data_IF_438645743046
#
_entry.id   IF_438645743046
#
_cell.length_a   1.000
_cell.length_b   1.000
_cell.length_c   1.000
_cell.angle_alpha   90.00
_cell.angle_beta   90.00
_cell.angle_gamma   90.00
#
_symmetry.space_group_name_H-M   'P 1'
#
loop_
_entity.id
_entity.type
_entity.pdbx_description
1 polymer ?
#
# COMPACT_ATOMS: atom_id res chain seq x y z
N UNK A 1 -10.28 -4.88 -21.32
CA UNK A 1 -8.84 -4.94 -22.86
C UNK A 1 -7.98 -5.72 -21.87
N UNK A 2 -7.39 -6.72 -22.93
CA UNK A 2 -5.89 -7.30 -22.00
C UNK A 2 -4.67 -6.02 -22.38
N UNK A 3 -4.03 -6.21 -21.50
CA UNK A 3 -2.47 -5.61 -21.57
C UNK A 3 -2.14 -6.10 -21.82
N UNK A 4 -1.68 -5.26 -22.99
CA UNK A 4 -0.52 -5.04 -24.53
C UNK A 4 0.62 -3.95 -23.89
N UNK A 5 1.87 -4.64 -23.96
CA UNK A 5 2.96 -3.60 -24.25
C UNK A 5 3.59 -3.83 -25.58
N UNK A 6 3.75 -2.78 -25.75
CA UNK A 6 5.12 -2.92 -27.51
C UNK A 6 6.00 -1.42 -27.25
N UNK A 7 6.98 -1.55 -26.88
CA UNK A 7 8.61 -1.14 -26.69
C UNK A 7 9.50 -1.54 -27.09
N UNK A 8 10.79 -1.09 -26.57
CA UNK A 8 12.21 -1.65 -26.89
C UNK A 8 12.62 -2.28 -25.83
N UNK A 9 13.55 -3.01 -25.75
CA UNK A 9 14.49 -3.29 -24.66
C UNK A 9 15.85 -3.23 -24.96
N UNK A 10 16.54 -3.28 -24.03
CA UNK A 10 17.79 -3.34 -24.15
C UNK A 10 18.60 -4.26 -23.83
N UNK A 11 19.21 -5.41 -24.52
CA UNK A 11 20.04 -6.46 -23.62
C UNK A 11 21.64 -5.85 -23.49
N UNK A 12 21.98 -6.77 -21.98
CA UNK A 12 23.60 -6.46 -22.00
C UNK A 12 24.53 -7.42 -22.49
N UNK A 13 25.12 -7.11 -23.55
CA UNK A 13 26.00 -7.91 -24.69
C UNK A 13 27.18 -7.87 -23.81
N UNK A 14 27.79 -6.31 -23.52
CA UNK A 14 29.44 -6.75 -22.84
C UNK A 14 28.70 -5.62 -21.63
N UNK A 15 29.00 -6.15 -20.29
CA UNK A 15 29.78 -5.38 -19.22
C UNK A 15 30.72 -3.85 -19.61
N UNK A 16 30.56 -3.40 -18.64
CA UNK A 16 31.49 -1.54 -18.67
C UNK A 16 32.55 -2.48 -18.11
N UNK A 17 33.97 -2.74 -18.66
CA UNK A 17 35.25 -2.27 -18.78
C UNK A 17 35.81 -1.04 -18.80
N UNK A 18 37.18 -1.55 -18.15
CA UNK A 18 38.24 -0.49 -18.03
C UNK A 18 38.86 1.06 -19.21
N UNK A 19 37.95 -0.04 -20.08
CA UNK A 19 38.36 0.72 -21.51
C UNK A 19 36.80 1.48 -22.23
N UNK A 20 36.06 0.77 -22.29
CA UNK A 20 35.18 0.75 -22.79
C UNK A 20 33.84 0.76 -21.59
N UNK A 21 32.20 2.00 -22.34
CA UNK A 21 31.06 1.39 -21.53
C UNK A 21 30.41 0.38 -21.78
N UNK A 22 29.26 -0.07 -21.10
CA UNK A 22 28.36 -1.03 -21.34
C UNK A 22 28.24 -0.98 -22.72
N UNK A 23 27.98 -2.36 -23.37
CA UNK A 23 27.61 -2.47 -25.04
C UNK A 23 25.82 -2.99 -25.01
N UNK A 24 25.11 -2.74 -25.39
CA UNK A 24 23.62 -3.04 -25.36
C UNK A 24 23.25 -3.34 -27.15
N UNK A 25 22.62 -4.47 -27.13
CA UNK A 25 21.94 -4.84 -27.98
C UNK A 25 20.05 -4.27 -28.20
N UNK A 26 19.65 -3.73 -29.32
CA UNK A 26 18.14 -3.36 -29.13
C UNK A 26 18.06 -4.64 -29.60
N UNK A 27 16.54 -4.80 -29.00
CA UNK A 27 15.47 -5.25 -29.14
C UNK A 27 14.25 -4.84 -29.07
N UNK A 28 12.87 -5.23 -29.97
CA UNK A 28 11.77 -5.61 -30.24
C UNK A 28 11.55 -5.91 -28.88
N UNK A 29 10.49 -5.17 -28.00
CA UNK A 29 9.68 -5.86 -26.68
C UNK A 29 8.11 -5.95 -26.82
N UNK A 30 7.92 -6.93 -27.05
CA UNK A 30 6.10 -7.00 -26.83
C UNK A 30 5.47 -8.35 -25.53
N UNK A 31 4.06 -7.78 -25.04
CA UNK A 31 3.58 -8.40 -24.10
C UNK A 31 2.22 -8.84 -24.35
N UNK A 32 1.53 -10.13 -24.53
CA UNK A 32 0.14 -9.77 -24.80
C UNK A 32 -0.01 -11.43 -24.06
N UNK A 33 -1.14 -11.29 -22.92
CA UNK A 33 -1.87 -12.58 -22.36
C UNK A 33 -2.73 -13.12 -24.06
N UNK A 34 -1.98 -14.84 -23.52
CA UNK A 34 -2.46 -15.58 -24.88
C UNK A 34 -2.86 -16.73 -23.78
N UNK A 35 -4.07 -17.21 -24.51
CA UNK A 35 -4.79 -18.80 -23.94
C UNK A 35 -3.75 -19.65 -24.63
N UNK A 36 -3.36 -20.69 -23.84
CA UNK A 36 -2.37 -21.55 -24.96
C UNK A 36 -3.25 -23.15 -24.53
N UNK A 37 -3.20 -23.94 -25.98
CA UNK A 37 -3.92 -25.11 -25.46
C UNK A 37 -3.93 -26.58 -24.37
N UNK A 38 -3.17 -26.27 -23.87
CA UNK A 38 -2.44 -26.90 -22.62
C UNK A 38 -2.90 -26.27 -21.11
N UNK A 39 -3.30 -24.98 -21.24
CA UNK A 39 -3.61 -24.32 -19.67
C UNK A 39 -5.42 -23.81 -20.15
N UNK A 40 -6.36 -23.55 -18.98
CA UNK A 40 -7.30 -23.03 -18.87
C UNK A 40 -7.72 -21.41 -18.68
N UNK A 41 -6.32 -21.58 -17.84
CA UNK A 41 -5.66 -19.51 -17.99
C UNK A 41 -5.00 -18.97 -19.01
N UNK A 42 -5.36 -17.64 -19.28
CA UNK A 42 -4.43 -16.95 -19.96
C UNK A 42 -3.26 -16.58 -19.42
N UNK A 43 -1.66 -16.99 -20.25
CA UNK A 43 -0.65 -16.78 -19.66
C UNK A 43 -0.17 -15.60 -20.31
N UNK A 44 0.69 -14.92 -19.36
CA UNK A 44 1.41 -13.44 -20.06
C UNK A 44 2.65 -13.98 -21.14
N UNK A 45 2.78 -13.72 -21.95
CA UNK A 45 3.67 -14.53 -23.08
C UNK A 45 4.57 -13.05 -23.79
N UNK A 46 5.68 -13.30 -23.17
CA UNK A 46 6.77 -12.10 -23.49
C UNK A 46 7.61 -12.64 -25.14
N UNK A 47 7.48 -11.72 -26.13
CA UNK A 47 8.20 -11.62 -26.78
C UNK A 47 9.50 -10.56 -27.24
N UNK A 48 10.26 -11.11 -27.34
CA UNK A 48 11.72 -10.36 -27.42
C UNK A 48 12.63 -10.79 -28.49
N UNK A 49 12.80 -9.73 -29.60
CA UNK A 49 13.28 -9.97 -30.90
C UNK A 49 12.13 -10.61 -31.63
N UNK A 50 12.56 -12.31 -32.12
CA UNK A 50 12.12 -13.43 -32.63
C UNK A 50 11.74 -14.64 -31.73
N UNK A 51 12.01 -14.36 -30.34
CA UNK A 51 12.03 -15.01 -29.55
C UNK A 51 10.74 -15.05 -28.61
N UNK A 52 10.06 -16.47 -28.21
CA UNK A 52 8.78 -16.03 -27.37
C UNK A 52 9.37 -17.09 -26.31
N UNK A 53 8.48 -16.06 -25.11
CA UNK A 53 8.93 -16.84 -23.87
C UNK A 53 7.51 -16.38 -22.70
N UNK A 54 7.25 -17.55 -22.13
CA UNK A 54 6.36 -17.39 -20.99
C UNK A 54 6.52 -17.01 -19.98
N UNK A 55 6.20 -15.43 -19.68
CA UNK A 55 6.44 -14.93 -17.78
C UNK A 55 6.16 -15.39 -17.00
N UNK A 56 7.13 -16.08 -15.63
CA UNK A 56 7.09 -16.78 -14.35
C UNK A 56 6.63 -15.40 -13.51
N UNK A 57 7.57 -14.67 -13.20
CA UNK A 57 7.87 -13.38 -12.31
C UNK A 57 8.90 -12.67 -12.82
N UNK A 58 8.61 -11.19 -12.11
CA UNK A 58 9.33 -9.88 -13.04
C UNK A 58 9.42 -9.56 -11.90
N UNK A 59 10.83 -8.24 -11.35
CA UNK A 59 11.17 -8.20 -10.53
C UNK A 59 12.02 -6.68 -10.62
N UNK A 60 12.01 -5.85 -10.10
CA UNK A 60 12.81 -4.45 -10.72
C UNK A 60 13.94 -4.42 -9.96
N UNK A 61 15.17 -4.52 -10.45
CA UNK A 61 16.58 -5.12 -10.12
C UNK A 61 17.52 -3.48 -10.43
N UNK A 62 19.12 -3.47 -9.97
CA UNK A 62 19.59 -2.29 -9.88
C UNK A 62 20.49 -2.37 -11.68
N UNK A 63 20.20 -1.13 -12.15
CA UNK A 63 21.07 -1.45 -13.66
C UNK A 63 22.67 -1.29 -13.47
N UNK A 64 23.05 -0.25 -12.39
CA UNK A 64 24.28 -0.11 -11.78
C UNK A 64 25.27 -0.54 -11.25
N UNK A 65 24.60 -1.96 -10.59
CA UNK A 65 24.93 -3.00 -10.24
C UNK A 65 25.48 -3.73 -11.40
N UNK A 66 24.34 -4.09 -12.27
CA UNK A 66 24.43 -5.30 -13.31
C UNK A 66 25.31 -4.87 -14.69
N UNK A 67 25.42 -3.63 -15.02
CA UNK A 67 26.45 -2.83 -15.77
C UNK A 67 27.63 -2.67 -15.37
N UNK A 68 27.99 -2.80 -13.93
CA UNK A 68 29.36 -2.37 -13.67
C UNK A 68 29.76 -0.54 -13.80
N UNK A 69 28.81 0.03 -14.36
CA UNK A 69 28.76 1.60 -14.61
C UNK A 69 27.57 2.35 -13.70
N UNK A 70 28.32 3.23 -12.39
CA UNK A 70 27.58 4.07 -11.40
C UNK A 70 26.64 4.63 -12.18
N UNK A 71 26.89 5.29 -13.65
CA UNK A 71 26.02 6.73 -14.27
C UNK A 71 25.08 5.89 -15.52
N UNK A 72 25.20 4.34 -14.92
CA UNK A 72 23.75 3.45 -15.87
C UNK A 72 22.81 4.54 -15.55
N UNK A 73 21.88 5.06 -17.01
CA UNK A 73 20.95 5.65 -16.76
C UNK A 73 19.49 4.51 -17.26
N UNK A 74 19.75 3.50 -17.90
CA UNK A 74 18.50 2.88 -18.07
C UNK A 74 18.31 1.93 -16.83
N UNK A 75 17.39 0.88 -16.81
CA UNK A 75 16.46 0.42 -15.38
C UNK A 75 16.36 -0.88 -15.40
N UNK A 76 16.89 -1.72 -15.02
CA UNK A 76 17.30 -3.13 -15.01
C UNK A 76 15.22 -3.96 -14.40
N UNK A 77 15.39 -4.67 -15.54
CA UNK A 77 14.00 -5.92 -14.88
C UNK A 77 14.60 -6.89 -14.75
N UNK A 78 14.29 -7.89 -13.87
CA UNK A 78 14.75 -9.44 -14.44
C UNK A 78 13.41 -10.27 -13.92
N UNK A 79 13.30 -11.16 -14.98
CA UNK A 79 12.60 -11.68 -15.22
C UNK A 79 12.98 -13.27 -15.50
N UNK A 80 11.94 -13.98 -14.36
CA UNK A 80 11.75 -15.80 -14.54
C UNK A 80 11.10 -15.88 -15.90
N UNK A 81 11.35 -17.14 -17.00
CA UNK A 81 10.78 -16.91 -17.60
C UNK A 81 11.17 -18.42 -18.12
N UNK A 82 10.32 -18.91 -19.31
CA UNK A 82 10.54 -20.35 -19.96
C UNK A 82 10.41 -19.85 -21.37
N UNK A 83 11.77 -20.85 -22.17
CA UNK A 83 11.52 -20.69 -23.81
C UNK A 83 9.72 -21.00 -24.32
N UNK A 84 9.25 -20.57 -25.19
CA UNK A 84 7.71 -21.46 -25.34
C UNK A 84 7.74 -22.32 -26.34
N UNK A 85 9.20 -22.69 -26.92
CA UNK A 85 9.47 -23.86 -27.76
C UNK A 85 9.51 -25.05 -27.17
N UNK A 86 10.27 -24.69 -25.85
CA UNK A 86 10.97 -25.71 -24.54
C UNK A 86 9.70 -25.95 -23.82
N UNK A 87 8.43 -25.06 -23.33
CA UNK A 87 7.28 -25.17 -23.00
C UNK A 87 6.38 -26.65 -23.99
N UNK A 88 6.30 -26.00 -25.28
CA UNK A 88 5.30 -26.93 -25.57
C UNK A 88 6.19 -28.44 -26.26
N UNK A 89 7.58 -28.43 -26.07
CA UNK A 89 8.39 -29.57 -26.11
C UNK A 89 8.03 -30.66 -25.02
N UNK A 90 8.62 -29.76 -23.66
CA UNK A 90 8.22 -30.02 -22.45
C UNK A 90 6.67 -30.82 -22.17
N UNK A 91 5.94 -30.29 -22.55
CA UNK A 91 4.37 -30.61 -22.31
C UNK A 91 4.36 -32.03 -23.47
N UNK A 92 4.81 -31.41 -24.85
CA UNK A 92 4.93 -33.10 -25.33
C UNK A 92 5.23 -34.23 -25.10
N UNK A 93 6.55 -34.04 -24.74
CA UNK A 93 7.14 -35.35 -23.85
C UNK A 93 6.78 -35.38 -22.32
N UNK A 94 6.18 -34.71 -22.04
CA UNK A 94 5.88 -35.11 -20.52
C UNK A 94 7.08 -34.64 -19.76
N UNK A 95 8.19 -33.74 -19.90
CA UNK A 95 9.00 -33.51 -19.22
C UNK A 95 8.50 -31.78 -18.33
N UNK A 96 10.00 -31.62 -17.86
CA UNK A 96 9.89 -30.17 -16.80
C UNK A 96 10.84 -29.20 -17.99
N UNK A 97 9.93 -28.10 -18.03
CA UNK A 97 10.40 -26.81 -18.66
C UNK A 97 11.61 -26.39 -18.42
N UNK A 98 12.38 -25.72 -18.76
CA UNK A 98 13.52 -25.32 -18.08
C UNK A 98 13.05 -23.55 -17.52
N UNK A 99 13.24 -22.88 -16.34
CA UNK A 99 13.50 -21.97 -16.11
C UNK A 99 14.90 -21.14 -16.40
N UNK A 100 14.48 -19.63 -17.33
CA UNK A 100 16.01 -19.09 -17.34
C UNK A 100 15.76 -17.90 -16.96
N UNK A 101 16.66 -17.25 -16.29
CA UNK A 101 16.49 -15.71 -15.99
C UNK A 101 17.25 -15.12 -16.83
N UNK A 102 16.43 -13.94 -17.52
CA UNK A 102 15.96 -12.67 -18.39
C UNK A 102 16.86 -11.26 -17.51
N UNK A 103 17.52 -10.86 -18.30
CA UNK A 103 17.45 -9.26 -18.10
C UNK A 103 17.37 -8.75 -18.63
N UNK A 104 16.47 -7.51 -18.55
CA UNK A 104 15.93 -6.74 -19.83
C UNK A 104 16.08 -5.14 -19.01
N UNK A 105 16.82 -4.04 -19.92
CA UNK A 105 17.18 -2.75 -19.57
C UNK A 105 15.77 -1.86 -20.19
N UNK A 106 15.51 -0.67 -19.72
CA UNK A 106 14.53 -0.14 -20.45
C UNK A 106 15.01 1.30 -20.05
N UNK A 107 14.99 2.14 -20.64
CA UNK A 107 15.63 3.77 -20.68
C UNK A 107 14.83 4.36 -19.34
N UNK A 108 13.38 4.26 -19.31
CA UNK A 108 12.86 4.65 -18.56
C UNK A 108 11.79 4.12 -17.41
N UNK A 109 12.80 4.35 -16.22
CA UNK A 109 11.63 4.04 -14.63
C UNK A 109 10.10 3.83 -15.09
N UNK A 110 9.27 5.41 -15.69
CA UNK A 110 7.85 5.28 -15.83
C UNK A 110 7.55 3.53 -17.51
N UNK A 111 8.52 3.87 -18.35
CA UNK A 111 8.21 2.24 -18.55
C UNK A 111 8.49 1.07 -18.36
N UNK A 112 9.57 0.74 -17.15
CA UNK A 112 9.53 -0.11 -16.24
C UNK A 112 8.37 -0.95 -15.57
N UNK A 113 7.62 0.15 -14.70
CA UNK A 113 6.31 0.11 -14.17
C UNK A 113 5.16 -0.33 -15.06
N UNK A 114 5.65 0.49 -15.92
CA UNK A 114 4.21 -0.15 -17.23
C UNK A 114 4.19 -1.88 -17.64
N UNK A 115 5.72 -1.70 -17.91
CA UNK A 115 5.91 -3.10 -18.37
C UNK A 115 5.59 -4.11 -16.98
N UNK A 116 6.04 -4.08 -15.96
CA UNK A 116 5.99 -4.72 -14.63
C UNK A 116 4.30 -4.89 -14.70
N UNK A 117 3.50 -4.09 -14.70
CA UNK A 117 2.03 -4.40 -14.23
C UNK A 117 1.62 -4.62 -15.44
N UNK A 118 1.87 -4.67 -16.55
CA UNK A 118 1.49 -6.20 -17.74
C UNK A 118 1.87 -7.31 -17.44
N UNK A 119 2.90 -7.18 -16.77
CA UNK A 119 3.61 -8.76 -16.69
C UNK A 119 3.07 -9.52 -14.68
N UNK A 120 2.43 -8.72 -14.10
CA UNK A 120 1.85 -9.29 -12.71
C UNK A 120 0.69 -8.98 -13.05
N UNK A 121 -0.52 -8.32 -14.21
CA UNK A 121 -1.71 -8.97 -14.37
C UNK A 121 -2.45 -9.90 -13.90
N UNK A 122 -1.05 -11.35 -14.10
CA UNK A 122 -0.86 -12.09 -13.06
C UNK A 122 -1.27 -12.14 -11.68
N UNK A 123 -2.50 -11.51 -10.86
CA UNK A 123 -2.72 -10.64 -9.78
C UNK A 123 -1.60 -11.63 -9.24
N UNK A 124 -0.62 -11.07 -8.27
CA UNK A 124 -0.41 -11.29 -7.33
C UNK A 124 -1.66 -11.29 -5.88
N UNK A 125 -1.86 -12.66 -6.15
CA UNK A 125 -2.50 -12.98 -5.34
C UNK A 125 -2.44 -12.76 -4.02
N UNK A 126 -1.93 -11.57 -3.30
CA UNK A 126 -0.99 -11.05 -2.07
C UNK A 126 -2.59 -12.03 -0.79
N UNK A 127 -1.57 -12.88 -0.47
CA UNK A 127 -2.45 -13.87 0.40
C UNK A 127 -3.12 -12.95 1.35
N UNK A 128 -2.86 -12.37 1.45
CA UNK A 128 -3.33 -10.54 2.29
C UNK A 128 -4.69 -10.09 1.84
N UNK A 129 -4.58 -9.87 0.68
CA UNK A 129 -5.47 -9.23 -0.22
C UNK A 129 -6.91 -10.15 -0.37
N UNK A 130 -6.80 -11.57 -0.20
CA UNK A 130 -7.57 -12.40 -0.44
C UNK A 130 -8.14 -12.41 1.07
N UNK A 131 -7.62 -12.68 2.15
CA UNK A 131 -7.65 -13.09 3.20
C UNK A 131 -8.53 -11.55 3.82
N UNK A 132 -8.00 -11.04 3.21
CA UNK A 132 -8.89 -9.21 3.92
C UNK A 132 -10.49 -9.14 2.91
N UNK A 133 -10.27 -9.49 1.74
CA UNK A 133 -11.58 -9.56 1.10
C UNK A 133 -12.36 -10.65 1.30
N UNK A 134 -12.12 -11.58 1.63
CA UNK A 134 -12.84 -12.30 2.35
C UNK A 134 -13.40 -12.04 3.70
N UNK A 135 -12.69 -11.56 4.69
CA UNK A 135 -12.97 -11.01 5.95
C UNK A 135 -13.80 -10.29 5.74
N UNK A 136 -13.68 -8.89 4.91
CA UNK A 136 -15.10 -8.33 5.00
C UNK A 136 -16.00 -8.74 4.14
N UNK A 137 -15.94 -9.65 3.30
CA UNK A 137 -16.84 -10.40 2.58
C UNK A 137 -17.97 -11.20 3.96
N UNK A 138 -17.59 -11.37 4.56
CA UNK A 138 -17.76 -12.77 6.10
C UNK A 138 -18.71 -11.29 6.88
N UNK A 139 -17.83 -10.45 6.90
CA UNK A 139 -18.70 -8.53 7.72
C UNK A 139 -19.84 -8.22 7.57
N UNK A 140 -19.37 -8.39 5.93
CA UNK A 140 -21.14 -7.53 5.63
C UNK A 140 -21.98 -8.67 5.71
N UNK A 141 -21.76 -10.13 5.10
CA UNK A 141 -23.16 -11.07 5.25
C UNK A 141 -23.22 -10.90 6.92
N UNK A 142 -22.19 -10.84 7.58
CA UNK A 142 -22.77 -10.78 9.55
C UNK A 142 -23.92 -9.47 9.50
N UNK A 143 -23.63 -8.53 8.72
CA UNK A 143 -24.32 -7.40 8.99
C UNK A 143 -25.69 -7.41 7.84
N UNK A 144 -25.92 -8.41 7.63
CA UNK A 144 -26.89 -8.38 6.43
C UNK A 144 -28.04 -9.81 6.97
N UNK A 145 -27.17 -10.67 7.96
CA UNK A 145 -27.69 -11.46 8.18
C UNK A 145 -28.94 -11.12 9.96
N UNK A 146 -30.43 -11.95 9.54
CA UNK A 146 -31.01 -11.64 9.69
C UNK A 146 -31.09 -12.25 11.57
N UNK A 147 -30.51 -13.75 10.93
CA UNK A 147 -30.35 -14.72 12.28
C UNK A 147 -29.37 -14.24 13.12
N UNK A 148 -29.15 -14.59 14.37
CA UNK A 148 -28.36 -13.75 15.53
C UNK A 148 -27.32 -14.82 15.36
N UNK A 149 -27.72 -16.59 15.34
CA UNK A 149 -26.41 -17.21 15.68
C UNK A 149 -25.72 -17.54 14.44
N UNK A 150 -26.39 -16.94 13.12
CA UNK A 150 -24.99 -16.92 11.62
C UNK A 150 -24.41 -15.94 11.50
N UNK A 151 -25.12 -14.61 12.46
CA UNK A 151 -24.53 -13.28 12.48
C UNK A 151 -23.00 -13.52 13.29
N UNK A 152 -23.13 -13.65 14.77
CA UNK A 152 -22.59 -14.77 15.15
C UNK A 152 -21.23 -15.06 14.89
N UNK A 153 -21.51 -16.18 14.26
CA UNK A 153 -20.61 -16.99 13.38
C UNK A 153 -19.56 -16.42 12.53
N UNK A 154 -20.56 -15.71 11.46
CA UNK A 154 -19.98 -14.50 10.68
C UNK A 154 -18.93 -13.59 11.17
N UNK A 155 -19.49 -12.89 12.04
CA UNK A 155 -18.39 -11.98 13.21
C UNK A 155 -16.96 -12.83 13.52
N UNK A 156 -17.02 -14.00 13.84
CA UNK A 156 -16.23 -15.14 14.09
C UNK A 156 -15.00 -15.33 13.17
N UNK A 157 -15.61 -15.67 11.57
CA UNK A 157 -15.03 -16.02 10.87
C UNK A 157 -14.09 -14.58 10.20
N UNK A 158 -14.91 -13.27 10.08
CA UNK A 158 -14.21 -12.20 9.86
C UNK A 158 -12.80 -11.50 10.93
N UNK A 159 -12.98 -11.54 12.20
CA UNK A 159 -11.92 -12.08 13.49
C UNK A 159 -11.06 -12.53 12.71
N UNK A 160 -11.58 -13.80 12.43
CA UNK A 160 -10.24 -15.49 12.31
C UNK A 160 -9.30 -14.29 10.61
N UNK A 161 -10.05 -13.97 9.56
CA UNK A 161 -9.51 -13.44 8.31
C UNK A 161 -8.73 -12.29 8.79
N UNK A 162 -9.28 -11.61 9.76
CA UNK A 162 -8.47 -10.60 10.04
C UNK A 162 -7.17 -10.70 10.75
N UNK A 163 -7.45 -11.19 11.42
CA UNK A 163 -5.74 -11.72 12.17
C UNK A 163 -5.03 -12.77 11.88
N UNK A 164 -5.70 -13.51 10.17
CA UNK A 164 -4.61 -14.09 9.59
C UNK A 164 -3.82 -12.56 8.52
N UNK A 165 -4.85 -12.37 8.11
CA UNK A 165 -4.50 -10.91 7.32
C UNK A 165 -3.18 -10.16 8.17
N UNK A 166 -3.21 -9.71 9.35
CA UNK A 166 -2.41 -8.96 9.94
C UNK A 166 -1.16 -9.63 10.07
N UNK A 167 -0.70 -11.05 9.94
CA UNK A 167 0.28 -11.71 10.07
C UNK A 167 1.35 -11.69 8.72
N UNK A 168 0.22 -11.50 7.73
CA UNK A 168 0.95 -11.23 6.37
C UNK A 168 1.26 -10.16 5.91
N UNK A 169 0.84 -9.17 6.73
CA UNK A 169 1.11 -7.63 6.20
C UNK A 169 1.98 -7.14 6.53
N UNK A 170 3.44 -6.33 5.53
CA UNK A 170 4.44 -6.05 5.94
C UNK A 170 4.58 -4.67 6.90
N UNK A 171 3.59 -4.08 6.47
CA UNK A 171 3.53 -2.70 6.98
C UNK A 171 2.32 -2.69 8.65
N UNK A 172 3.77 -1.67 9.07
CA UNK A 172 2.90 -1.36 10.78
C UNK A 172 1.54 -0.38 11.07
N UNK A 173 1.15 0.37 10.45
CA UNK A 173 -0.06 0.95 9.99
C UNK A 173 -1.24 0.67 9.68
N UNK A 174 -0.94 -0.85 8.54
CA UNK A 174 -2.18 -1.27 8.45
C UNK A 174 -2.22 -2.80 9.25
N UNK A 175 -1.19 -3.04 9.85
CA UNK A 175 -1.75 -3.87 11.25
C UNK A 175 -2.28 -3.16 12.39
N UNK A 176 -1.70 -2.24 12.66
CA UNK A 176 -2.52 -1.14 13.31
C UNK A 176 -3.98 -1.11 13.42
N UNK A 177 -4.11 -0.69 12.67
CA UNK A 177 -5.85 -0.29 11.95
C UNK A 177 -6.09 -1.89 12.10
N UNK A 178 -5.94 -3.04 11.39
CA UNK A 178 -6.30 -4.29 12.05
C UNK A 178 -6.70 -4.61 12.98
N UNK A 179 -5.69 -4.28 13.99
CA UNK A 179 -5.91 -4.42 15.52
C UNK A 179 -7.07 -3.87 16.08
N UNK A 180 -7.45 -2.51 15.71
CA UNK A 180 -8.57 -1.44 16.18
C UNK A 180 -9.27 -2.08 16.15
N UNK A 181 -9.75 -2.63 14.45
CA UNK A 181 -11.35 -3.12 14.10
C UNK A 181 -11.14 -4.53 14.61
N UNK A 182 -10.16 -5.54 14.84
CA UNK A 182 -10.34 -6.67 15.42
C UNK A 182 -11.42 -6.32 17.00
N UNK A 183 -10.54 -5.46 17.40
CA UNK A 183 -10.99 -4.89 18.85
C UNK A 183 -12.59 -4.34 18.76
N UNK A 184 -12.84 -3.97 17.65
CA UNK A 184 -14.28 -3.23 17.69
C UNK A 184 -15.15 -4.83 17.52
N UNK A 185 -14.70 -5.26 16.31
CA UNK A 185 -15.56 -7.16 16.34
C UNK A 185 -15.52 -7.61 17.63
N UNK A 186 -14.38 -7.97 18.19
CA UNK A 186 -14.75 -8.69 19.68
C UNK A 186 -15.54 -7.96 20.59
N UNK A 187 -15.92 -6.48 20.90
CA UNK A 187 -16.54 -5.95 21.18
C UNK A 187 -18.16 -6.00 20.71
N UNK A 188 -18.42 -6.19 19.27
CA UNK A 188 -19.35 -6.54 18.82
C UNK A 188 -20.09 -8.17 19.33
N UNK A 189 -19.34 -8.95 19.04
CA UNK A 189 -19.31 -10.79 19.43
C UNK A 189 -19.80 -10.70 21.14
N UNK A 190 -19.10 -10.03 21.71
CA UNK A 190 -19.41 -9.94 22.87
C UNK A 190 -20.75 -9.45 23.67
N UNK A 191 -20.87 -8.36 23.22
CA UNK A 191 -22.44 -7.77 22.97
C UNK A 191 -23.43 -8.57 22.55
N UNK A 192 -23.18 -9.19 21.43
CA UNK A 192 -24.45 -10.05 20.69
C UNK A 192 -24.60 -11.76 21.77
N UNK A 193 -23.04 -12.21 22.38
CA UNK A 193 -23.20 -13.27 23.25
C UNK A 193 -24.18 -12.76 24.55
N UNK A 194 -23.79 -11.99 24.90
CA UNK A 194 -24.44 -11.63 26.13
C UNK A 194 -26.21 -11.33 26.38
N UNK A 195 -26.87 -10.71 24.80
CA UNK A 195 -28.28 -10.89 24.66
C UNK A 195 -28.48 -11.88 24.55
N UNK A 196 -27.85 -13.24 24.08
CA UNK A 196 -27.95 -14.62 23.77
C UNK A 196 -28.50 -15.23 25.22
N UNK A 197 -27.12 -15.06 26.11
CA UNK A 197 -27.71 -15.58 27.54
C UNK A 197 -29.10 -14.97 28.44
N UNK A 198 -29.14 -13.63 27.71
CA UNK A 198 -30.57 -13.35 28.29
C UNK A 198 -31.77 -13.89 27.90
N UNK A 199 -31.72 -14.64 27.21
CA UNK A 199 -33.10 -15.43 27.15
C UNK A 199 -33.15 -17.38 27.43
N UNK A 200 -33.69 -16.91 28.46
CA UNK A 200 -34.59 -17.94 28.94
C UNK A 200 -35.46 -17.57 29.18
N UNK A 201 -36.61 -17.93 29.18
CA UNK A 201 -37.78 -17.98 30.18
C UNK A 201 -38.66 -17.96 29.59
N UNK A 202 -39.53 -18.76 28.44
CA UNK A 202 -40.87 -18.86 27.93
C UNK A 202 -41.60 -20.20 28.28
N UNK A 203 -42.16 -20.88 28.87
CA UNK A 203 -43.05 -22.02 29.15
C UNK A 203 -42.40 -23.46 29.69
N UNK A 204 -42.93 -23.55 31.11
CA UNK A 204 -43.38 -24.74 31.35
C UNK A 204 -44.13 -24.36 32.61
N UNK A 205 -45.29 -24.38 32.39
CA UNK A 205 -46.62 -24.51 33.24
C UNK A 205 -46.65 -26.10 33.54
N UNK A 206 -46.59 -26.56 34.76
CA UNK A 206 -47.06 -27.38 35.84
C UNK A 206 -46.61 -27.20 36.94
N UNK A 207 -47.84 -26.87 37.98
CA UNK A 207 -47.68 -26.52 39.80
C UNK A 207 -48.02 -28.01 40.10
N UNK A 208 -48.06 -28.12 41.77
CA UNK A 208 -46.93 -28.03 42.25
C UNK A 208 -46.61 -28.58 43.50
N UNK A 209 -45.40 -28.35 44.45
CA UNK A 209 -45.73 -28.54 45.97
C UNK A 209 -43.89 -28.31 46.65
N UNK A 210 -43.97 -27.88 47.76
CA UNK A 210 -42.98 -26.73 48.28
C UNK A 210 -41.83 -27.42 49.35
N UNK A 211 -41.26 -26.32 49.49
CA UNK A 211 -39.83 -26.43 50.40
C UNK A 211 -39.05 -25.32 50.67
N UNK A 212 -39.47 -24.74 51.52
CA UNK A 212 -38.90 -23.60 52.64
C UNK A 212 -37.15 -23.81 52.11
N UNK A 213 -37.31 -22.34 52.29
CA UNK A 213 -35.88 -21.57 53.09
C UNK A 213 -36.51 -19.69 52.50
N UNK A 214 -36.31 -19.57 53.67
CA UNK A 214 -36.21 -17.89 54.10
C UNK A 214 -34.90 -17.11 53.69
N UNK A 215 -34.75 -15.73 54.00
CA UNK A 215 -34.04 -14.77 54.51
C UNK A 215 -33.02 -14.02 53.22
N UNK A 216 -33.65 -12.47 53.22
CA UNK A 216 -32.90 -11.20 52.98
C UNK A 216 -31.97 -11.17 52.31
N UNK A 217 -31.30 -10.12 51.04
CA UNK A 217 -32.04 -8.60 51.13
C UNK A 217 -31.36 -7.87 49.92
N UNK A 218 -32.43 -7.50 49.05
CA UNK A 218 -32.50 -6.84 48.13
C UNK A 218 -32.71 -5.47 48.23
N UNK A 219 -31.72 -4.29 48.14
CA UNK A 219 -32.40 -2.96 48.20
C UNK A 219 -33.54 -2.55 47.58
N UNK A 220 -34.04 -1.24 47.69
CA UNK A 220 -35.53 -1.11 47.24
C UNK A 220 -35.42 -0.55 45.60
N UNK A 221 -36.23 -1.10 44.96
CA UNK A 221 -36.41 -0.45 43.49
C UNK A 221 -36.64 0.84 43.66
N UNK A 222 -35.64 1.79 43.06
CA UNK A 222 -35.96 2.65 42.94
C UNK A 222 -37.40 3.52 42.13
N UNK A 223 -38.07 4.20 43.05
CA UNK A 223 -39.37 4.34 42.52
C UNK A 223 -39.45 4.48 40.93
N UNK A 224 -40.12 4.24 40.19
CA UNK A 224 -40.29 4.97 38.84
C UNK A 224 -40.49 6.33 38.88
N UNK A 225 -41.52 6.52 39.25
CA UNK A 225 -42.00 8.18 39.77
C UNK A 225 -40.66 9.41 40.01
N UNK A 226 -39.74 8.55 40.79
CA UNK A 226 -38.74 9.48 41.29
C UNK A 226 -37.65 9.49 39.85
N UNK A 227 -37.44 8.68 39.32
CA UNK A 227 -36.84 8.99 38.06
C UNK A 227 -37.34 9.89 36.82
N UNK A 228 -38.94 9.95 36.92
CA UNK A 228 -39.35 10.55 36.00
C UNK A 228 -39.38 11.82 36.37
N UNK A 229 -39.09 11.60 37.88
CA UNK A 229 -39.25 13.78 38.31
C UNK A 229 -37.72 14.01 37.73
N UNK A 230 -36.97 13.29 37.67
CA UNK A 230 -35.47 14.03 37.75
C UNK A 230 -35.24 13.93 36.30
N UNK A 231 -35.80 12.98 35.68
CA UNK A 231 -35.89 13.29 33.84
C UNK A 231 -36.88 14.28 33.22
N UNK A 232 -37.73 14.49 34.25
CA UNK A 232 -38.18 15.90 33.84
C UNK A 232 -37.44 17.40 34.49
N UNK A 233 -36.93 17.58 35.57
CA UNK A 233 -36.28 18.32 36.17
C UNK A 233 -34.77 18.40 35.00
N UNK A 234 -34.45 17.61 34.42
CA UNK A 234 -33.30 17.64 33.72
C UNK A 234 -33.58 17.89 32.30
N UNK A 235 -34.52 17.51 31.80
CA UNK A 235 -35.04 18.35 30.74
C UNK A 235 -35.36 19.69 30.41
N UNK A 236 -35.92 20.40 31.73
CA UNK A 236 -36.11 21.66 32.45
C UNK A 236 -34.90 22.33 32.30
N UNK A 237 -33.70 22.02 33.02
CA UNK A 237 -32.56 22.18 32.92
C UNK A 237 -31.49 22.44 31.10
N UNK A 238 -31.85 21.39 30.47
CA UNK A 238 -31.45 21.70 29.12
C UNK A 238 -31.95 22.17 28.41
N UNK A 239 -33.71 22.77 28.27
CA UNK A 239 -34.47 23.84 27.82
C UNK A 239 -34.20 25.48 27.81
N UNK A 240 -33.60 25.64 29.07
CA UNK A 240 -33.03 26.94 29.80
C UNK A 240 -31.53 27.11 29.31
N UNK A 241 -31.00 26.18 29.01
CA UNK A 241 -28.98 25.91 28.32
C UNK A 241 -29.51 26.52 26.78
N UNK A 242 -30.93 26.36 26.35
CA UNK A 242 -31.51 26.75 24.83
C UNK A 242 -32.18 27.61 24.30
N UNK A 243 -31.65 28.73 25.52
CA UNK A 243 -31.39 29.93 24.37
C UNK A 243 -30.86 30.85 23.52
N UNK A 244 -30.87 31.25 22.68
CA UNK A 244 -29.84 31.40 21.80
C UNK A 244 -29.23 32.67 21.69
N UNK A 245 -28.29 32.63 22.74
CA UNK A 245 -27.15 33.95 22.31
C UNK A 245 -26.00 33.88 21.42
N UNK A 246 -26.08 35.05 20.25
CA UNK A 246 -25.16 35.24 19.61
C UNK A 246 -25.59 35.23 18.35
N UNK A 247 -26.09 34.36 17.22
CA UNK A 247 -25.90 34.00 16.00
C UNK A 247 -27.40 34.49 15.02
N UNK A 248 -28.40 34.51 16.01
CA UNK A 248 -29.74 35.49 15.41
C UNK A 248 -29.47 36.66 14.31
N UNK A 249 -28.74 37.67 15.10
CA UNK A 249 -28.88 38.64 14.80
C UNK A 249 -28.16 38.85 13.38
N UNK A 250 -27.22 38.33 13.18
CA UNK A 250 -26.28 37.97 11.50
C UNK A 250 -26.63 37.96 10.60
N UNK A 251 -27.73 36.85 10.93
CA UNK A 251 -28.88 35.71 10.08
C UNK A 251 -30.20 36.85 9.80
N UNK A 252 -30.54 37.41 11.03
CA UNK A 252 -31.73 38.48 9.97
C UNK A 252 -30.95 39.99 9.40
N UNK A 253 -29.72 40.10 9.74
CA UNK A 253 -29.09 41.10 9.19
C UNK A 253 -28.72 40.68 7.56
N UNK A 254 -28.88 39.56 7.34
CA UNK A 254 -28.30 38.63 5.70
C UNK A 254 -29.90 38.02 5.16
N UNK A 255 -30.58 38.30 5.83
CA UNK A 255 -31.91 38.42 5.22
C UNK A 255 -32.83 39.72 5.31
N UNK A 256 -32.60 40.59 5.90
CA UNK A 256 -32.43 42.21 4.96
C UNK A 256 -31.61 42.87 4.21
N UNK A 257 -30.42 41.97 3.72
CA UNK A 257 -30.06 42.35 2.71
C UNK A 257 -30.42 41.90 1.37
N UNK A 258 -30.54 40.51 1.22
CA UNK A 258 -31.28 39.74 0.37
C UNK A 258 -32.80 40.27 0.35
N UNK A 259 -33.42 40.59 1.20
CA UNK A 259 -35.02 41.26 0.65
C UNK A 259 -34.62 42.62 0.33
N UNK A 260 -33.31 43.60 0.75
CA UNK A 260 -33.14 44.62 -0.32
C UNK A 260 -32.72 44.51 -1.89
N UNK A 261 -32.44 43.51 -2.26
CA UNK A 261 -31.52 42.97 -3.85
C UNK A 261 -32.85 42.64 -4.26
N UNK A 262 -33.59 42.98 -4.68
CA UNK A 262 -35.07 42.23 -5.76
C UNK A 262 -35.54 43.64 -6.29
N UNK A 263 -34.68 44.98 -6.27
CA UNK A 263 -35.06 46.13 -6.28
C UNK A 263 -33.74 46.25 -7.52
N UNK A 264 -33.88 46.15 -8.09
CA UNK A 264 -32.24 46.51 -9.44
C UNK A 264 -32.65 46.03 -10.93
N UNK A 265 -32.50 46.01 -11.86
CA UNK A 265 -33.00 45.40 -13.52
C UNK A 265 -31.38 44.64 -13.41
N UNK A 266 -31.77 43.30 -13.04
CA UNK A 266 -30.72 42.29 -13.31
C UNK A 266 -29.74 42.62 -15.01
N UNK A 267 -28.58 42.40 -14.07
CA UNK A 267 -27.58 42.46 -14.71
C UNK A 267 -27.54 40.46 -15.79
N UNK A 268 -27.73 41.20 -17.10
CA UNK A 268 -27.58 40.41 -18.23
C UNK A 268 -26.54 39.23 -18.08
N UNK A 269 -27.05 37.50 -18.01
CA UNK A 269 -26.42 37.03 -18.07
C UNK A 269 -25.17 36.98 -19.17
N UNK A 270 -23.99 37.45 -19.47
CA UNK A 270 -23.17 37.09 -20.04
C UNK A 270 -22.89 35.73 -20.67
N UNK A 271 -22.99 35.49 -22.08
CA UNK A 271 -23.04 34.00 -22.55
C UNK A 271 -21.69 33.25 -22.69
N UNK A 272 -21.61 32.37 -22.11
CA UNK A 272 -20.53 31.42 -22.08
C UNK A 272 -19.23 31.56 -22.40
N UNK A 273 -19.84 31.80 -23.90
CA UNK A 273 -18.29 31.99 -24.62
C UNK A 273 -17.65 33.32 -24.61
N UNK A 274 -18.06 34.33 -24.39
CA UNK A 274 -17.86 35.32 -23.83
C UNK A 274 -16.69 35.11 -22.71
N UNK A 275 -17.09 34.22 -21.50
CA UNK A 275 -16.24 33.79 -20.52
C UNK A 275 -15.04 32.69 -21.05
N UNK A 276 -15.63 32.63 -21.55
CA UNK A 276 -14.29 31.60 -22.32
C UNK A 276 -13.23 32.20 -22.94
N UNK A 277 -13.49 33.43 -23.64
CA UNK A 277 -12.91 34.13 -24.69
C UNK A 277 -11.95 34.78 -23.25
N UNK A 278 -12.65 35.42 -22.12
CA UNK A 278 -12.22 36.14 -21.33
C UNK A 278 -10.87 35.54 -20.43
N UNK A 279 -11.00 34.05 -20.52
CA UNK A 279 -10.79 33.00 -19.79
C UNK A 279 -9.18 32.83 -20.80
N UNK A 280 -9.18 32.56 -22.07
CA UNK A 280 -8.32 32.72 -23.05
C UNK A 280 -7.53 33.74 -22.95
N UNK A 281 -7.38 35.01 -22.91
CA UNK A 281 -6.44 36.23 -22.86
C UNK A 281 -6.56 36.66 -23.97
N UNK A 282 -7.87 36.75 -24.58
CA UNK A 282 -8.30 37.81 -26.18
C UNK A 282 -8.67 39.15 -25.90
N UNK A 283 -7.79 40.36 -25.90
CA UNK A 283 -7.37 41.32 -25.61
C UNK A 283 -9.40 42.31 -25.88
N UNK A 284 -8.95 43.47 -24.83
CA UNK A 284 -10.23 44.80 -25.44
C UNK A 284 -9.16 45.38 -25.76
N UNK A 285 -9.94 46.59 -26.89
CA UNK A 285 -8.84 47.06 -27.57
C UNK A 285 -8.14 48.07 -27.46
N UNK A 286 -6.91 48.61 -28.08
CA UNK A 286 -5.75 49.44 -28.69
C UNK A 286 -6.12 50.98 -27.78
N UNK A 287 -4.45 51.29 -27.32
CA UNK A 287 -4.39 52.43 -26.94
C UNK A 287 -2.86 52.12 -27.01
N UNK A 288 -1.82 52.79 -27.39
CA UNK A 288 -0.46 53.38 -28.03
C UNK A 288 0.86 52.94 -26.28
N UNK A 289 1.80 53.07 -26.99
CA UNK A 289 3.08 53.45 -25.98
C UNK A 289 3.55 51.84 -25.96
N UNK A 290 4.73 51.86 -26.48
CA UNK A 290 6.12 50.97 -25.91
C UNK A 290 6.58 50.93 -24.94
N UNK A 291 7.31 50.08 -24.15
CA UNK A 291 8.58 50.31 -23.14
C UNK A 291 8.48 48.62 -22.78
N UNK A 292 9.75 48.65 -22.91
CA UNK A 292 10.60 47.71 -22.00
C UNK A 292 10.17 46.61 -20.94
N UNK A 293 9.97 45.53 -21.14
CA UNK A 293 10.36 44.27 -20.02
C UNK A 293 10.14 44.66 -18.22
N UNK A 294 8.88 43.89 -17.53
CA UNK A 294 9.19 42.92 -16.79
C UNK A 294 7.87 41.73 -16.67
N UNK A 295 7.89 40.87 -17.28
CA UNK A 295 7.71 39.35 -16.49
C UNK A 295 7.03 39.69 -15.59
N UNK A 296 5.74 40.44 -15.20
CA UNK A 296 5.20 40.18 -13.50
C UNK A 296 4.48 38.83 -13.54
N UNK A 297 5.49 37.62 -13.29
CA UNK A 297 4.85 36.16 -12.74
C UNK A 297 3.57 36.21 -11.36
N UNK A 298 2.66 35.90 -12.01
CA UNK A 298 1.60 36.19 -10.80
C UNK A 298 2.77 35.40 -9.71
N UNK A 299 2.03 35.75 -8.45
CA UNK A 299 2.74 35.21 -6.85
C UNK A 299 2.24 33.69 -7.18
N UNK A 300 1.42 33.34 -7.55
CA UNK A 300 1.10 31.90 -7.98
C UNK A 300 1.60 31.17 -8.57
N UNK A 301 2.71 31.61 -9.96
CA UNK A 301 3.91 30.94 -10.85
C UNK A 301 4.67 31.37 -10.02
N UNK A 302 5.47 32.13 -8.88
CA UNK A 302 6.29 31.91 -8.29
C UNK A 302 6.26 30.92 -7.35
N UNK A 303 5.13 30.70 -6.87
CA UNK A 303 5.35 29.21 -6.07
C UNK A 303 5.49 28.40 -6.48
N UNK A 304 4.50 27.88 -7.51
CA UNK A 304 4.76 27.08 -8.46
C UNK A 304 5.92 26.80 -9.07
N UNK A 305 7.02 27.94 -9.46
CA UNK A 305 8.55 27.56 -9.54
C UNK A 305 9.52 26.88 -8.32
N UNK A 306 8.94 28.15 -7.39
CA UNK A 306 9.63 27.56 -6.05
C UNK A 306 8.81 25.77 -5.53
N UNK A 307 8.04 25.46 -5.53
CA UNK A 307 7.93 24.38 -5.50
C UNK A 307 8.46 23.18 -6.11
N UNK A 308 8.34 23.39 -7.52
CA UNK A 308 8.66 22.60 -8.59
C UNK A 308 10.43 22.83 -8.79
N UNK A 309 11.12 23.35 -7.71
CA UNK A 309 12.60 23.69 -7.69
C UNK A 309 12.87 22.83 -6.57
N UNK A 310 11.87 22.60 -5.19
CA UNK A 310 11.71 22.15 -4.16
C UNK A 310 11.88 20.45 -4.29
N UNK A 311 11.00 20.32 -5.40
CA UNK A 311 10.63 18.93 -5.64
C UNK A 311 11.82 18.58 -6.37
N UNK A 312 12.54 19.44 -7.26
CA UNK A 312 14.24 19.11 -8.14
C UNK A 312 14.75 18.87 -7.41
N UNK A 313 15.20 19.41 -6.51
CA UNK A 313 16.37 19.45 -5.44
C UNK A 313 16.49 18.71 -4.41
N UNK A 314 15.20 17.99 -4.12
CA UNK A 314 15.25 16.42 -3.22
C UNK A 314 15.76 16.60 -1.91
N UNK A 315 15.02 17.88 -1.22
CA UNK A 315 15.44 17.88 0.52
C UNK A 315 15.51 16.47 0.94
N UNK A 316 16.17 15.59 0.87
CA UNK A 316 16.30 14.86 1.74
C UNK A 316 15.99 15.44 3.01
N UNK A 317 15.29 14.60 3.75
CA UNK A 317 15.31 14.75 5.22
C UNK A 317 16.50 14.57 5.99
N UNK A 318 17.40 15.12 6.39
CA UNK A 318 18.60 14.82 7.16
C UNK A 318 18.13 14.14 8.52
N UNK A 319 18.43 12.90 8.65
CA UNK A 319 18.22 12.09 9.49
C UNK A 319 18.62 13.30 10.79
N UNK A 320 18.16 13.38 11.87
CA UNK A 320 18.83 13.65 13.04
C UNK A 320 19.12 12.91 13.39
N UNK A 321 20.79 12.60 13.61
CA UNK A 321 21.49 11.62 14.26
C UNK A 321 21.25 12.23 15.82
N UNK A 322 20.34 11.74 16.50
CA UNK A 322 20.38 12.12 18.33
C UNK A 322 21.67 11.32 18.72
N UNK A 323 22.74 11.86 18.75
CA UNK A 323 23.80 11.25 19.25
C UNK A 323 23.46 11.35 20.92
N UNK A 324 22.64 10.19 21.16
CA UNK A 324 22.85 9.78 22.92
C UNK A 324 23.79 9.14 23.35
N UNK A 325 24.80 10.14 23.61
CA UNK A 325 25.67 10.07 24.60
C UNK A 325 24.91 9.03 26.09
N UNK A 326 24.83 8.15 26.01
CA UNK A 326 24.85 7.34 27.27
C UNK A 326 26.29 6.73 27.82
N UNK A 327 26.71 8.08 28.41
CA UNK A 327 27.79 7.47 29.97
C UNK A 327 27.25 6.77 30.72
N UNK A 328 27.59 5.25 30.52
CA UNK A 328 27.82 4.17 31.88
C UNK A 328 28.60 3.47 31.82
N UNK A 329 29.79 4.20 32.62
CA UNK A 329 31.24 3.95 33.55
C UNK A 329 30.72 2.42 34.24
N UNK A 330 30.96 0.92 33.93
CA UNK A 330 31.16 0.23 34.82
C UNK A 330 32.59 -0.78 34.76
N UNK A 331 33.93 -0.41 35.04
CA UNK A 331 34.75 -1.07 35.26
C UNK A 331 35.01 -1.94 36.45
N UNK A 332 35.50 -3.16 36.15
CA UNK A 332 36.54 -3.99 36.87
C UNK A 332 35.99 -5.49 37.02
N UNK A 333 36.95 -6.20 36.46
CA UNK A 333 37.95 -7.53 36.72
C UNK A 333 37.55 -8.69 37.38
N UNK A 334 37.73 -9.73 37.13
CA UNK A 334 38.98 -10.50 37.31
C UNK A 334 39.26 -11.88 36.21
N UNK A 335 40.40 -11.74 35.82
CA UNK A 335 41.44 -12.91 36.37
C UNK A 335 41.37 -14.58 35.58
N UNK A 336 41.86 -15.36 35.08
CA UNK A 336 43.35 -15.66 35.16
C UNK A 336 43.12 -17.09 34.20
N UNK A 337 44.33 -17.87 33.47
CA UNK A 337 45.68 -17.23 33.65
C UNK A 337 46.18 -18.37 32.46
N UNK A 338 47.23 -17.83 31.98
CA UNK A 338 48.78 -19.00 31.48
C UNK A 338 48.18 -20.02 30.61
N UNK A 339 48.61 -20.08 29.42
CA UNK A 339 50.26 -20.46 29.37
C UNK A 339 50.80 -20.50 28.22
N UNK A 340 52.61 -20.50 28.19
CA UNK A 340 53.44 -20.23 27.21
C UNK A 340 54.16 -21.72 26.87
N UNK A 341 54.88 -21.51 25.68
CA UNK A 341 55.98 -22.64 24.45
C UNK A 341 56.30 -22.06 23.65
N UNK A 342 57.34 -21.34 23.82
CA UNK A 342 58.66 -21.83 22.75
C UNK A 342 58.49 -21.72 22.01
N UNK A 343 58.80 -21.77 20.73
CA UNK A 343 60.11 -21.78 19.97
C UNK A 343 60.67 -22.75 19.25
N UNK A 344 60.89 -22.35 18.07
CA UNK A 344 61.94 -22.75 17.29
C UNK A 344 62.03 -23.05 15.71
N UNK A 345 62.99 -22.59 15.11
CA UNK A 345 63.86 -22.06 13.83
C UNK A 345 64.08 -24.04 13.43
N UNK A 346 63.58 -23.73 11.43
CA UNK A 346 64.79 -23.97 10.78
C UNK A 346 64.16 -24.54 9.73
N UNK A 347 65.25 -23.70 8.63
CA UNK A 347 65.92 -24.16 7.53
C UNK A 347 65.81 -25.56 6.99
N UNK A 348 65.51 -25.56 5.31
CA UNK A 348 66.74 -26.74 4.58
C UNK A 348 65.91 -26.20 2.97
N UNK A 349 66.87 -25.95 2.50
CA UNK A 349 67.05 -26.12 1.04
C UNK A 349 67.60 -27.76 0.41
N UNK A 350 66.93 -27.94 -0.93
CA UNK A 350 67.27 -29.30 -1.79
C UNK A 350 67.07 -29.06 -2.55
N UNK A 351 67.63 -28.47 -3.71
CA UNK A 351 67.79 -29.21 -5.00
C UNK A 351 68.27 -30.42 -4.95
N UNK A 352 67.24 -30.90 -6.37
CA UNK A 352 68.40 -31.78 -7.17
C UNK A 352 67.35 -32.63 -7.71
N UNK A 353 67.08 -32.55 -9.33
CA UNK A 353 67.81 -32.84 -10.71
C UNK A 353 67.23 -34.09 -11.18
N UNK A 354 66.68 -34.36 -12.47
CA UNK A 354 67.22 -35.04 -13.68
C UNK A 354 66.66 -36.33 -13.88
N UNK A 355 66.56 -36.45 -15.40
CA UNK A 355 66.29 -38.10 -16.15
C UNK A 355 64.78 -38.08 -15.65
N UNK A 356 64.17 -38.56 -16.97
CA UNK A 356 64.74 -38.80 -18.47
C UNK A 356 64.10 -40.06 -18.97
N UNK A 357 63.55 -40.23 -20.58
CA UNK A 357 63.31 -41.24 -21.10
C UNK A 357 62.13 -42.01 -21.22
N UNK A 358 61.52 -41.73 -22.83
CA UNK A 358 61.11 -42.73 -23.48
C UNK A 358 59.74 -43.32 -23.58
N UNK A 359 58.90 -43.22 -24.04
CA UNK A 359 58.39 -44.02 -25.37
C UNK A 359 58.31 -45.02 -25.47
N UNK A 360 57.35 -45.82 -25.99
CA UNK A 360 56.77 -45.87 -27.15
C UNK A 360 55.67 -45.39 -27.70
#
# INVERSE_FOLDING_TARGET
MAPSFQGTAWLLVEPKSTFYSPRYSQESLSVRLQLLPFWNEPQTILQLGQTEFLVLNGSPQDAAKRSGDPKETKKLLQLTVRPLDDVRRAQLYQTAARAQLLELFVDVEHTRQRLLRCLSEQEEKDPSKKLLDEAFAALERAQQSGDRETALQLYREAERGFYEAEQVLPDGRSRELLRVRRGDLQRTIRGLERREEERPGAIQQTLPAPRVVEVATAPPAMDISARLEELQRFAAEQESTRMPQENTTDLAARLAVLKNEKVGPAPLVDDLAERLRRLRGGNGPAAAFGEKVVDRKSAVDSIIEQVTDEIALGIEDEEIDVDEELDSDSVRSSKSASSKSSESSKSSQGSAEISGTKKK
#
